data_IF_335709112488
#
_entry.id   IF_335709112488
#
_cell.length_a   1.000
_cell.length_b   1.000
_cell.length_c   1.000
_cell.angle_alpha   90.00
_cell.angle_beta   90.00
_cell.angle_gamma   90.00
#
_symmetry.space_group_name_H-M   'P 1'
#
loop_
_entity.id
_entity.type
_entity.pdbx_description
1 polymer ?
#
# COMPACT_ATOMS: atom_id res chain seq x y z
N UNK A 1 8.90 31.67 11.49
CA UNK A 1 8.24 30.71 11.92
C UNK A 1 9.00 29.02 12.71
N UNK A 2 7.99 28.79 13.58
CA UNK A 2 8.66 27.21 14.35
C UNK A 2 8.92 26.51 13.76
N UNK A 3 9.90 25.88 14.13
CA UNK A 3 10.54 24.81 13.18
C UNK A 3 9.00 23.44 12.98
N UNK A 4 8.19 23.42 13.89
CA UNK A 4 8.00 22.30 14.32
C UNK A 4 6.36 22.26 12.98
N UNK A 5 6.49 23.87 12.56
CA UNK A 5 5.29 24.20 11.75
C UNK A 5 6.14 23.99 10.27
N UNK A 6 7.35 24.00 9.81
CA UNK A 6 8.09 23.96 8.59
C UNK A 6 8.01 22.55 8.01
N UNK A 7 8.47 21.97 9.31
CA UNK A 7 8.53 20.21 9.07
C UNK A 7 7.30 19.33 8.67
N UNK A 8 5.99 20.08 9.38
CA UNK A 8 4.88 19.73 8.86
C UNK A 8 4.45 20.05 7.59
N UNK A 9 4.34 21.32 6.94
CA UNK A 9 4.00 21.99 5.32
C UNK A 9 5.19 20.70 4.55
N UNK A 10 6.26 20.37 5.14
CA UNK A 10 7.29 19.50 4.12
C UNK A 10 6.73 18.47 3.71
N UNK A 11 6.61 17.61 5.20
CA UNK A 11 5.92 16.02 5.27
C UNK A 11 4.36 16.11 4.49
N UNK A 12 3.47 16.91 4.71
CA UNK A 12 2.33 17.52 3.82
C UNK A 12 2.71 17.57 2.41
N UNK A 13 3.52 18.09 2.04
CA UNK A 13 3.48 18.36 0.78
C UNK A 13 4.55 17.09 -0.32
N UNK A 14 5.20 16.20 0.31
CA UNK A 14 5.42 15.10 0.09
C UNK A 14 4.88 14.21 0.43
N UNK A 15 3.56 13.99 1.34
CA UNK A 15 2.84 13.04 1.86
C UNK A 15 1.49 13.65 1.52
N UNK A 16 1.09 13.97 0.51
CA UNK A 16 0.24 15.23 0.57
C UNK A 16 -1.55 13.77 0.70
N UNK A 17 -1.45 12.36 0.70
CA UNK A 17 -2.31 11.83 1.14
C UNK A 17 -2.61 11.71 2.19
N UNK A 18 -1.05 11.59 3.20
CA UNK A 18 -0.90 11.68 4.41
C UNK A 18 -1.64 12.75 5.38
N UNK A 19 -1.69 13.85 4.73
CA UNK A 19 -1.91 15.25 4.95
C UNK A 19 -3.70 15.07 4.94
N UNK A 20 -4.32 14.27 4.23
CA UNK A 20 -5.74 13.97 3.81
C UNK A 20 -6.18 13.14 4.72
N UNK A 21 -5.40 11.93 5.16
CA UNK A 21 -5.80 10.72 5.77
C UNK A 21 -6.10 11.53 7.48
N UNK A 22 -5.35 12.58 7.44
CA UNK A 22 -4.92 12.84 9.19
C UNK A 22 -6.65 13.72 9.21
N UNK A 23 -7.40 13.97 8.35
CA UNK A 23 -8.57 15.12 8.59
C UNK A 23 -10.03 14.23 8.07
N UNK A 24 -9.37 13.18 7.45
CA UNK A 24 -10.71 12.84 7.20
C UNK A 24 -11.71 12.30 7.92
N UNK A 25 -12.65 13.21 7.90
CA UNK A 25 -14.20 12.94 8.43
C UNK A 25 -15.02 11.77 8.74
N UNK A 26 -14.64 10.78 9.42
CA UNK A 26 -15.62 9.61 9.91
C UNK A 26 -16.95 9.90 9.81
N UNK A 27 -17.47 10.53 9.97
CA UNK A 27 -18.90 10.36 10.12
C UNK A 27 -19.55 10.60 8.54
N UNK A 28 -18.86 11.21 7.91
CA UNK A 28 -19.30 11.68 6.31
C UNK A 28 -18.54 10.60 5.66
N UNK A 29 -18.50 9.31 5.04
CA UNK A 29 -17.90 8.64 4.22
C UNK A 29 -18.21 9.63 2.74
N UNK A 30 -17.15 9.43 1.85
CA UNK A 30 -17.34 9.97 0.66
C UNK A 30 -17.29 11.64 0.21
N UNK A 31 -17.56 11.90 1.37
CA UNK A 31 -17.90 13.55 1.38
C UNK A 31 -16.47 14.12 0.59
N UNK A 32 -15.36 13.99 0.34
CA UNK A 32 -14.45 14.36 -0.36
C UNK A 32 -13.51 13.20 -1.25
N UNK A 33 -14.59 12.57 -1.89
CA UNK A 33 -14.29 11.66 -3.19
C UNK A 33 -13.81 12.51 -4.21
N UNK A 34 -14.06 13.47 -4.79
CA UNK A 34 -13.77 14.56 -5.87
C UNK A 34 -12.18 15.00 -5.45
N UNK A 35 -11.93 15.44 -4.22
CA UNK A 35 -10.48 15.94 -4.19
C UNK A 35 -9.60 14.38 -3.56
N UNK A 36 -10.23 13.26 -3.52
CA UNK A 36 -9.23 12.34 -3.58
C UNK A 36 -8.75 11.91 -5.43
N UNK A 37 -9.66 11.80 -6.00
CA UNK A 37 -9.73 11.60 -7.08
C UNK A 37 -9.07 12.46 -8.09
N UNK A 38 -9.55 13.82 -8.04
CA UNK A 38 -8.65 14.86 -9.00
C UNK A 38 -7.38 15.53 -9.09
N UNK A 39 -7.10 15.71 -7.16
CA UNK A 39 -6.55 16.18 -6.73
C UNK A 39 -5.29 15.29 -6.19
N UNK A 40 -5.46 14.39 -5.04
CA UNK A 40 -4.79 13.47 -4.60
C UNK A 40 -4.02 12.57 -4.94
N UNK A 41 -5.11 11.99 -6.10
CA UNK A 41 -4.38 11.06 -6.62
C UNK A 41 -3.37 11.56 -7.51
N UNK A 42 -3.70 12.12 -8.44
CA UNK A 42 -2.48 12.90 -9.61
C UNK A 42 -1.38 13.70 -8.72
N UNK A 43 -1.26 14.11 -7.45
CA UNK A 43 -0.19 14.77 -6.80
C UNK A 43 0.22 13.77 -5.95
N UNK A 44 -0.43 12.95 -5.47
CA UNK A 44 0.50 11.82 -4.92
C UNK A 44 0.89 10.35 -6.24
N UNK A 45 0.85 10.32 -6.96
CA UNK A 45 1.31 10.27 -8.09
C UNK A 45 2.30 10.75 -9.05
N UNK A 46 2.35 12.46 -8.98
CA UNK A 46 3.44 13.06 -9.29
C UNK A 46 4.26 12.87 -8.20
N UNK A 47 4.64 12.97 -7.08
CA UNK A 47 5.49 12.85 -6.20
C UNK A 47 6.09 11.14 -6.30
N UNK A 48 5.46 10.29 -6.36
CA UNK A 48 5.87 9.16 -6.46
C UNK A 48 6.40 9.24 -7.62
N UNK A 49 6.24 9.40 -8.78
CA UNK A 49 7.12 9.34 -10.10
C UNK A 49 8.48 10.08 -10.12
N UNK A 50 8.14 11.57 -9.14
CA UNK A 50 9.80 12.04 -8.88
C UNK A 50 10.71 10.98 -8.12
N UNK A 51 9.89 10.47 -6.98
CA UNK A 51 11.21 9.75 -6.52
C UNK A 51 11.34 7.53 -7.24
N UNK A 52 10.40 7.28 -8.25
CA UNK A 52 10.81 6.45 -9.25
C UNK A 52 12.01 6.64 -10.09
N UNK A 53 12.71 8.45 -10.30
CA UNK A 53 13.76 8.39 -10.94
C UNK A 53 14.97 8.37 -10.38
N UNK A 54 14.94 7.97 -9.30
CA UNK A 54 16.08 7.06 -7.99
C UNK A 54 15.66 5.97 -8.19
N UNK A 55 16.20 5.11 -8.85
CA UNK A 55 15.63 3.82 -9.18
C UNK A 55 15.72 3.01 -7.64
N UNK A 56 14.62 2.20 -7.08
CA UNK A 56 14.44 1.30 -5.93
C UNK A 56 14.45 2.32 -4.57
N UNK A 57 15.86 2.88 -4.55
CA UNK A 57 16.02 3.54 -3.24
C UNK A 57 15.01 4.68 -3.28
N UNK A 58 14.81 5.65 -4.07
CA UNK A 58 13.54 6.55 -3.98
C UNK A 58 12.38 6.03 -3.75
N UNK A 59 11.71 4.95 -3.76
CA UNK A 59 10.54 4.29 -3.52
C UNK A 59 10.79 4.10 -2.38
N UNK A 60 11.85 2.89 -1.80
CA UNK A 60 11.79 2.80 -0.70
C UNK A 60 12.26 3.56 -0.11
N UNK A 61 12.98 4.99 0.48
CA UNK A 61 12.74 6.22 1.15
C UNK A 61 11.67 6.49 1.20
N UNK A 62 10.52 6.35 -0.04
CA UNK A 62 9.35 7.29 0.51
C UNK A 62 8.42 6.13 1.51
N UNK A 63 8.30 4.94 1.34
CA UNK A 63 7.66 3.60 2.31
C UNK A 63 8.61 3.93 3.11
N UNK A 64 9.44 3.55 3.53
CA UNK A 64 10.51 3.26 4.93
C UNK A 64 10.62 4.41 5.59
N UNK A 65 10.25 5.61 5.21
CA UNK A 65 10.41 7.39 6.03
C UNK A 65 9.81 8.13 6.15
N UNK A 66 9.36 8.77 4.52
CA UNK A 66 8.00 9.83 4.33
C UNK A 66 6.64 8.92 4.86
N UNK A 67 6.60 7.76 4.71
CA UNK A 67 5.28 7.58 5.04
C UNK A 67 5.17 7.49 6.87
N UNK A 68 6.49 6.72 7.25
CA UNK A 68 5.92 6.44 8.96
C UNK A 68 5.90 8.38 9.29
N UNK A 69 7.01 9.30 8.69
CA UNK A 69 6.86 10.73 9.18
C UNK A 69 5.84 11.11 9.27
N UNK A 70 5.05 10.95 8.17
CA UNK A 70 3.50 11.43 8.20
C UNK A 70 2.38 10.97 9.03
N UNK A 71 2.94 9.61 8.91
CA UNK A 71 1.88 8.55 10.33
C UNK A 71 2.60 9.32 11.38
N UNK A 72 3.79 9.33 12.27
CA UNK A 72 3.97 9.76 13.33
C UNK A 72 3.58 11.41 12.95
N UNK A 73 2.98 11.87 12.60
CA UNK A 73 2.98 13.33 12.98
C UNK A 73 0.95 13.12 12.88
N UNK A 74 0.20 11.79 12.66
CA UNK A 74 -0.76 11.34 12.80
C UNK A 74 -1.38 10.97 13.88
N UNK A 75 -0.17 10.65 14.73
CA UNK A 75 -0.29 10.27 15.97
C UNK A 75 -0.18 11.02 16.89
N UNK A 76 0.44 12.52 16.78
CA UNK A 76 0.93 13.98 16.92
C UNK A 76 -0.66 14.36 17.62
N UNK A 77 -0.81 14.95 16.40
CA UNK A 77 -2.19 15.77 15.88
C UNK A 77 -3.21 15.20 16.25
N UNK A 78 -3.57 13.87 16.06
CA UNK A 78 -4.92 13.50 16.82
C UNK A 78 -4.80 12.78 18.21
N UNK A 79 -3.44 12.86 18.85
CA UNK A 79 -3.42 12.77 20.45
C UNK A 79 -3.10 11.12 20.45
N UNK A 80 -3.05 10.18 19.72
CA UNK A 80 -3.12 8.55 19.14
C UNK A 80 -2.03 8.09 20.53
N UNK A 81 -2.57 7.30 21.63
CA UNK A 81 -1.76 7.08 22.56
C UNK A 81 -1.46 5.35 22.42
N UNK A 82 -2.91 4.75 22.58
CA UNK A 82 -3.26 3.63 22.65
C UNK A 82 -2.30 3.08 21.41
N UNK A 83 -1.71 1.68 21.74
CA UNK A 83 -0.99 1.35 20.97
C UNK A 83 -1.48 0.37 19.55
N UNK A 84 -2.71 -0.30 19.71
CA UNK A 84 -3.81 -0.92 18.84
C UNK A 84 -3.98 0.20 17.86
N UNK A 85 -4.59 1.65 18.75
CA UNK A 85 -4.77 2.26 17.68
C UNK A 85 -3.83 3.03 16.79
N UNK A 86 -2.62 2.95 16.84
CA UNK A 86 -1.09 3.23 16.25
C UNK A 86 -1.32 2.23 14.73
N UNK A 87 -1.49 0.66 15.68
CA UNK A 87 -0.91 -0.21 14.66
C UNK A 87 -2.17 -0.40 13.43
N UNK A 88 -3.24 0.26 14.14
CA UNK A 88 -4.43 0.39 12.99
C UNK A 88 -4.53 1.73 11.83
N UNK A 89 -3.79 2.77 12.61
CA UNK A 89 -3.02 3.80 11.34
C UNK A 89 -2.32 3.56 10.67
N UNK A 90 -1.09 2.56 11.12
CA UNK A 90 -0.12 2.46 10.19
C UNK A 90 -0.32 1.60 9.31
N UNK A 91 -1.61 0.21 9.41
CA UNK A 91 -1.69 -0.19 8.61
C UNK A 91 -2.68 0.13 7.73
N UNK A 92 -3.38 1.32 8.07
CA UNK A 92 -4.50 1.84 7.25
C UNK A 92 -4.17 2.79 6.30
N UNK A 93 -2.43 3.43 6.32
CA UNK A 93 -1.56 4.72 5.62
C UNK A 93 -1.03 3.35 4.52
N UNK A 94 -0.64 2.51 5.02
CA UNK A 94 0.01 1.08 3.96
C UNK A 94 -0.88 0.46 3.10
N UNK A 95 -1.88 0.22 3.58
CA UNK A 95 -2.76 -0.01 2.47
C UNK A 95 -3.52 1.55 1.65
N UNK A 96 -4.18 1.93 1.90
CA UNK A 96 -4.42 3.16 1.06
C UNK A 96 -3.18 3.40 0.00
N UNK A 97 -1.74 3.43 0.79
CA UNK A 97 -0.86 3.73 -0.18
C UNK A 97 -0.04 2.66 -1.45
N UNK A 98 0.14 1.35 -0.63
CA UNK A 98 0.91 0.00 -1.61
C UNK A 98 -0.56 -0.60 -2.05
N UNK A 99 -1.30 -0.71 -1.31
CA UNK A 99 -2.69 -1.07 -1.89
C UNK A 99 -3.36 -0.12 -3.66
N UNK A 100 -3.26 1.01 -2.85
CA UNK A 100 -4.50 1.93 -3.57
C UNK A 100 -3.15 2.84 -4.70
N UNK A 101 -2.16 2.88 -4.17
CA UNK A 101 -1.19 3.88 -5.59
C UNK A 101 -0.33 2.77 -5.91
N UNK A 102 0.43 1.56 -5.32
CA UNK A 102 1.09 0.85 -5.71
C UNK A 102 0.23 0.13 -6.67
N UNK A 103 -1.14 -0.32 -6.47
CA UNK A 103 -2.28 -1.11 -7.22
C UNK A 103 -2.29 -0.33 -8.52
N UNK A 104 -2.38 0.72 -8.63
CA UNK A 104 -2.80 1.66 -9.76
C UNK A 104 -1.61 1.72 -11.02
N UNK A 105 -0.28 1.72 -10.04
CA UNK A 105 0.78 1.56 -10.61
C UNK A 105 1.39 0.46 -11.17
N UNK A 106 0.76 -0.66 -10.84
CA UNK A 106 0.79 -1.89 -11.41
C UNK A 106 -0.29 -2.08 -12.16
N UNK A 107 -1.66 -1.56 -12.27
CA UNK A 107 -2.48 -1.69 -13.22
C UNK A 107 -1.70 -0.79 -14.77
N UNK A 108 -1.29 0.34 -14.26
CA UNK A 108 -0.74 0.89 -16.00
C UNK A 108 0.16 0.19 -16.34
N UNK A 109 0.92 -0.46 -15.30
CA UNK A 109 2.25 -1.45 -16.09
C UNK A 109 1.81 -2.33 -16.64
N UNK A 110 0.85 -3.34 -15.83
CA UNK A 110 0.62 -4.67 -17.14
C UNK A 110 -0.40 -4.08 -18.12
N UNK A 111 -1.06 -3.10 -18.36
CA UNK A 111 -2.08 -2.15 -19.39
C UNK A 111 -1.72 -1.70 -20.43
N UNK A 112 -0.62 -0.87 -20.22
CA UNK A 112 0.05 0.19 -21.47
C UNK A 112 1.60 -0.45 -21.31
N UNK A 113 2.30 -0.92 -20.76
CA UNK A 113 3.90 -1.83 -21.00
C UNK A 113 3.75 -3.21 -20.98
N UNK A 114 2.69 -3.80 -21.13
CA UNK A 114 2.49 -5.25 -21.07
C UNK A 114 3.39 -5.91 -21.05
N UNK A 115 4.25 -6.19 -22.41
CA UNK A 115 4.96 -6.54 -23.25
C UNK A 115 5.86 -6.24 -22.31
N UNK A 116 6.62 -4.87 -22.00
CA UNK A 116 7.62 -4.71 -21.15
C UNK A 116 7.98 -5.58 -19.63
N UNK A 117 6.90 -5.55 -19.19
CA UNK A 117 6.66 -6.63 -17.87
C UNK A 117 7.24 -8.02 -18.24
N UNK A 118 6.66 -8.28 -19.04
CA UNK A 118 6.59 -9.84 -19.48
C UNK A 118 7.99 -9.93 -19.71
N UNK A 119 8.26 -9.41 -20.51
CA UNK A 119 9.86 -9.76 -21.26
C UNK A 119 10.64 -9.76 -19.77
N UNK A 120 10.77 -8.49 -19.23
CA UNK A 120 11.19 -8.11 -17.54
C UNK A 120 11.23 -9.38 -16.86
N UNK A 121 9.83 -9.82 -16.58
CA UNK A 121 9.92 -10.94 -15.76
C UNK A 121 10.92 -12.62 -16.54
N UNK A 122 10.47 -12.41 -17.89
CA UNK A 122 10.98 -13.83 -18.48
C UNK A 122 9.52 -14.51 -19.19
N UNK A 123 8.42 -13.96 -18.91
CA UNK A 123 7.52 -14.55 -19.52
C UNK A 123 7.14 -14.20 -21.05
N UNK A 124 5.71 -14.97 -21.32
CA UNK A 124 5.31 -14.51 -22.87
C UNK A 124 4.98 -13.64 -23.06
N UNK A 125 5.36 -12.66 -24.07
CA UNK A 125 4.41 -11.14 -24.44
C UNK A 125 2.99 -11.62 -24.81
N UNK A 126 2.17 -10.77 -24.97
CA UNK A 126 0.69 -11.13 -25.59
C UNK A 126 -0.40 -11.74 -24.83
N UNK A 127 0.25 -12.56 -23.40
CA UNK A 127 -0.77 -13.48 -22.98
C UNK A 127 -1.51 -12.55 -21.98
N UNK A 128 -2.92 -13.52 -21.92
CA UNK A 128 -3.46 -13.09 -21.37
C UNK A 128 -3.69 -12.25 -19.36
N UNK A 129 -2.57 -13.24 -19.17
CA UNK A 129 -2.22 -12.68 -17.66
C UNK A 129 -1.92 -11.59 -17.56
N UNK A 130 -1.54 -10.79 -18.22
CA UNK A 130 -1.25 -9.45 -18.25
C UNK A 130 -1.91 -8.87 -17.56
N UNK A 131 -3.21 -8.55 -18.58
CA UNK A 131 -4.74 -8.33 -18.90
C UNK A 131 -5.52 -9.00 -17.10
N UNK A 132 -5.34 -9.78 -17.02
CA UNK A 132 -5.74 -10.44 -15.58
C UNK A 132 -5.17 -9.69 -14.48
N UNK A 133 -4.10 -9.48 -14.56
CA UNK A 133 -3.76 -9.00 -13.41
C UNK A 133 -3.87 -7.62 -13.11
N UNK A 134 -3.84 -6.83 -14.70
CA UNK A 134 -3.69 -5.12 -14.47
C UNK A 134 -5.54 -5.35 -14.00
N UNK A 135 -6.73 -5.34 -13.88
CA UNK A 135 -8.00 -6.11 -13.59
C UNK A 135 -8.20 -6.14 -12.04
N UNK A 136 -7.24 -6.94 -11.71
CA UNK A 136 -7.22 -7.53 -10.36
C UNK A 136 -6.22 -6.34 -9.98
N UNK A 137 -5.25 -5.87 -10.15
CA UNK A 137 -4.76 -4.66 -9.49
C UNK A 137 -5.14 -3.80 -9.19
N UNK A 138 -6.42 -3.07 -10.44
CA UNK A 138 -6.92 -2.25 -10.46
C UNK A 138 -8.31 -2.08 -9.41
N UNK A 139 -9.09 -3.15 -9.45
CA UNK A 139 -9.67 -3.63 -8.53
C UNK A 139 -9.24 -3.06 -7.01
N UNK A 140 -8.43 -4.45 -6.73
CA UNK A 140 -8.02 -4.00 -5.30
C UNK A 140 -7.48 -2.49 -5.04
N UNK A 141 -7.01 -1.70 -5.82
CA UNK A 141 -6.52 -0.34 -5.96
C UNK A 141 -8.16 0.79 -5.27
N UNK A 142 -8.92 0.18 -5.98
CA UNK A 142 -10.26 0.88 -5.37
C UNK A 142 -10.83 0.30 -4.60
N UNK A 143 -10.60 -0.56 -3.88
CA UNK A 143 -11.43 -1.17 -2.75
C UNK A 143 -10.17 -0.30 -1.74
N UNK A 144 -8.87 -0.61 -1.90
CA UNK A 144 -7.56 0.71 -0.88
C UNK A 144 -7.96 1.76 -0.52
N UNK A 145 -8.80 2.61 -1.98
CA UNK A 145 -9.38 3.67 -1.71
C UNK A 145 -10.52 3.93 -0.91
N UNK A 146 -11.73 3.42 -1.12
CA UNK A 146 -12.72 3.13 -0.45
C UNK A 146 -12.62 2.76 1.06
N UNK A 147 -11.32 1.90 1.54
CA UNK A 147 -11.41 1.93 2.70
C UNK A 147 -10.62 3.29 3.49
N UNK A 148 -10.13 4.24 2.82
CA UNK A 148 -10.16 5.45 3.38
C UNK A 148 -11.50 5.79 4.51
N UNK A 149 -12.45 5.42 3.88
CA UNK A 149 -13.77 5.73 4.82
C UNK A 149 -14.27 4.72 5.52
N UNK A 150 -14.56 3.72 5.03
CA UNK A 150 -14.96 2.12 5.21
C UNK A 150 -14.19 1.65 6.82
N UNK A 151 -12.62 1.73 6.13
CA UNK A 151 -11.98 0.84 7.32
C UNK A 151 -12.17 -0.15 8.00
N UNK A 152 -11.88 -0.69 9.12
CA UNK A 152 -12.32 -1.82 9.63
C UNK A 152 -12.04 -3.34 9.15
N UNK A 153 -13.36 -3.90 9.23
CA UNK A 153 -13.40 -5.50 8.46
C UNK A 153 -12.73 -4.95 6.61
N UNK A 154 -13.40 -3.75 6.23
CA UNK A 154 -12.74 -4.00 4.96
C UNK A 154 -10.87 -3.99 4.68
N UNK A 155 -10.34 -3.56 5.51
CA UNK A 155 -9.32 -3.02 5.78
C UNK A 155 -8.73 -4.40 5.99
N UNK A 156 -9.02 -5.80 7.29
CA UNK A 156 -9.13 -6.76 7.18
C UNK A 156 -9.02 -7.91 5.86
N UNK A 157 -10.53 -7.50 5.42
CA UNK A 157 -10.32 -8.23 3.80
C UNK A 157 -9.44 -8.05 3.14
N UNK A 158 -9.06 -7.10 3.05
CA UNK A 158 -7.78 -6.46 1.72
C UNK A 158 -6.88 -7.01 2.41
N UNK A 159 -6.19 -7.00 3.41
CA UNK A 159 -5.13 -7.05 4.04
C UNK A 159 -4.60 -8.86 3.80
N UNK A 160 -5.83 -9.63 4.05
CA UNK A 160 -5.94 -11.46 3.86
C UNK A 160 -6.09 -11.48 2.21
N UNK A 161 -6.91 -10.77 0.98
CA UNK A 161 -7.20 -11.30 0.39
C UNK A 161 -5.37 -10.93 -0.66
N UNK A 162 -5.34 -9.56 -0.66
CA UNK A 162 -3.62 -9.35 -0.62
C UNK A 162 -2.62 -9.83 -0.57
N UNK A 163 -2.85 -10.85 0.47
CA UNK A 163 -1.54 -11.14 1.07
C UNK A 163 -1.64 -13.30 0.54
N UNK A 164 -2.48 -13.22 0.53
CA UNK A 164 -3.07 -14.73 -0.27
C UNK A 164 -2.10 -14.53 -1.54
N UNK A 165 -2.55 -13.17 -2.44
CA UNK A 165 -2.00 -12.67 -3.77
C UNK A 165 -0.73 -12.74 -3.77
N UNK A 166 -0.07 -12.42 -3.01
CA UNK A 166 1.34 -12.14 -2.78
C UNK A 166 1.98 -13.51 -2.47
N UNK A 167 1.68 -13.98 -2.03
CA UNK A 167 2.39 -15.22 -1.54
C UNK A 167 2.27 -16.37 -3.18
N UNK A 168 0.65 -16.20 -3.51
CA UNK A 168 0.66 -16.94 -4.71
C UNK A 168 1.53 -16.83 -5.93
N UNK A 169 1.70 -15.41 -5.62
CA UNK A 169 1.94 -14.73 -7.10
C UNK A 169 4.18 -15.11 -6.72
N UNK A 170 4.76 -15.28 -5.71
CA UNK A 170 6.03 -16.00 -4.93
C UNK A 170 5.85 -17.17 -5.37
N UNK A 171 4.62 -17.87 -5.39
CA UNK A 171 5.08 -19.44 -5.34
C UNK A 171 4.87 -20.01 -6.89
N UNK A 172 4.30 -18.64 -7.64
CA UNK A 172 4.83 -18.94 -9.33
C UNK A 172 6.18 -18.46 -10.00
N UNK A 173 6.50 -17.74 -9.29
CA UNK A 173 8.00 -17.06 -9.37
C UNK A 173 8.68 -18.40 -9.04
N UNK A 174 9.19 -19.12 -7.79
CA UNK A 174 9.68 -19.79 -7.32
C UNK A 174 9.89 -20.94 -8.16
N UNK A 175 8.65 -20.95 -8.90
CA UNK A 175 8.28 -22.78 -9.37
C UNK A 175 8.41 -22.29 -10.65
N UNK A 176 8.79 -21.04 -11.51
CA UNK A 176 9.22 -20.79 -12.79
C UNK A 176 10.89 -20.85 -12.54
N UNK A 177 11.65 -20.12 -11.37
CA UNK A 177 12.35 -20.33 -11.25
C UNK A 177 13.44 -21.58 -11.63
N UNK A 178 12.67 -22.54 -10.14
CA UNK A 178 13.17 -24.09 -10.33
C UNK A 178 13.18 -24.96 -11.70
N UNK A 179 11.97 -24.61 -11.93
CA UNK A 179 11.79 -25.26 -13.51
C UNK A 179 12.40 -25.15 -14.83
N UNK A 180 11.83 -23.46 -15.09
CA UNK A 180 12.44 -23.50 -16.06
C UNK A 180 13.59 -22.39 -16.00
N UNK A 181 14.17 -22.33 -14.74
CA UNK A 181 15.60 -21.62 -14.91
C UNK A 181 15.55 -20.47 -15.06
N UNK A 182 14.54 -19.61 -14.95
CA UNK A 182 14.33 -18.31 -15.19
C UNK A 182 14.38 -17.32 -13.73
N UNK A 183 15.80 -16.79 -13.86
CA UNK A 183 16.50 -16.16 -12.92
C UNK A 183 16.67 -14.58 -13.53
N UNK A 184 15.37 -14.26 -14.15
CA UNK A 184 15.57 -12.91 -15.05
C UNK A 184 15.06 -12.25 -13.88
N UNK A 185 15.44 -10.80 -13.69
CA UNK A 185 15.76 -9.69 -12.45
C UNK A 185 14.07 -9.58 -11.89
N UNK A 186 13.12 -9.11 -12.54
CA UNK A 186 11.85 -9.20 -11.96
C UNK A 186 10.85 -10.74 -11.96
N UNK A 187 11.48 -11.80 -12.20
CA UNK A 187 10.86 -13.46 -11.76
C UNK A 187 11.82 -13.09 -9.80
N UNK A 188 13.00 -13.87 -9.84
CA UNK A 188 13.80 -13.24 -8.48
C UNK A 188 13.94 -12.46 -8.07
N UNK A 189 14.22 -11.17 -8.13
CA UNK A 189 14.91 -10.12 -7.66
C UNK A 189 13.59 -9.55 -6.75
N UNK A 190 13.81 -8.00 -6.49
CA UNK A 190 12.72 -7.73 -5.71
C UNK A 190 11.68 -7.68 -5.86
N UNK A 191 10.68 -7.97 -6.87
CA UNK A 191 9.48 -8.86 -6.92
C UNK A 191 9.38 -9.69 -6.26
N UNK A 192 9.98 -11.28 -6.28
CA UNK A 192 9.56 -12.01 -5.72
C UNK A 192 10.05 -11.78 -3.97
N UNK A 193 10.81 -11.23 -3.76
CA UNK A 193 11.02 -10.40 -2.41
C UNK A 193 10.41 -9.71 -1.44
N UNK A 194 9.23 -8.79 -2.67
CA UNK A 194 8.17 -7.80 -2.23
C UNK A 194 7.23 -9.06 -1.78
N UNK A 195 6.85 -9.85 -2.51
CA UNK A 195 5.79 -10.63 -2.56
C UNK A 195 5.59 -11.59 -1.38
N UNK A 196 7.17 -12.19 -1.12
CA UNK A 196 6.96 -12.65 0.45
C UNK A 196 7.39 -11.56 1.15
N UNK A 197 7.90 -10.51 1.44
CA UNK A 197 8.27 -9.38 2.64
C UNK A 197 7.14 -8.75 3.21
N UNK A 198 6.28 -8.22 1.56
CA UNK A 198 4.92 -7.41 2.32
C UNK A 198 3.90 -8.08 2.84
N UNK A 199 3.36 -9.02 2.48
CA UNK A 199 2.33 -9.94 3.20
C UNK A 199 2.63 -10.45 4.86
N UNK A 200 4.25 -11.01 4.88
CA UNK A 200 4.19 -10.84 5.86
C UNK A 200 4.40 -10.04 7.00
N UNK A 201 4.39 -8.64 6.22
CA UNK A 201 4.66 -7.60 7.67
C UNK A 201 3.14 -7.74 7.68
N UNK A 202 2.18 -7.29 6.87
CA UNK A 202 0.64 -6.82 6.72
C UNK A 202 -0.05 -7.31 7.25
N UNK A 203 0.36 -9.25 7.29
CA UNK A 203 -0.49 -9.99 7.76
C UNK A 203 0.17 -10.27 9.97
N UNK A 204 1.21 -9.83 9.91
CA UNK A 204 1.90 -9.26 11.14
C UNK A 204 1.04 -8.34 12.34
N UNK A 205 1.21 -7.15 11.33
CA UNK A 205 0.47 -5.99 11.89
C UNK A 205 -0.90 -6.56 12.28
N UNK A 206 -1.77 -7.07 11.36
CA UNK A 206 -3.25 -7.52 11.00
C UNK A 206 -3.32 -8.45 12.40
N UNK A 207 -2.41 -9.59 12.26
CA UNK A 207 -2.59 -10.61 14.12
C UNK A 207 -2.75 -9.48 15.34
N UNK A 208 -1.23 -8.83 15.03
CA UNK A 208 -1.07 -7.69 16.34
C UNK A 208 -2.27 -7.07 16.66
N UNK A 209 -2.77 -6.69 15.73
CA UNK A 209 -4.59 -5.66 15.56
C UNK A 209 -5.69 -6.48 16.25
N UNK A 210 -5.89 -7.83 16.08
CA UNK A 210 -6.81 -8.83 16.01
C UNK A 210 -6.56 -9.08 17.74
N UNK A 211 -5.49 -9.75 18.10
CA UNK A 211 -5.29 -10.12 19.34
C UNK A 211 -5.47 -9.04 20.56
N UNK A 212 -4.71 -7.75 19.87
CA UNK A 212 -5.29 -6.68 20.98
C UNK A 212 -6.60 -6.88 21.40
N UNK A 213 -7.31 -6.48 20.14
CA UNK A 213 -8.68 -6.57 20.28
C UNK A 213 -9.89 -7.81 21.03
N UNK A 214 -9.40 -8.97 20.53
CA UNK A 214 -9.41 -9.91 21.39
C UNK A 214 -9.57 -9.94 22.84
N UNK A 215 -8.13 -9.88 23.84
CA UNK A 215 -7.62 -9.38 24.62
C UNK A 215 -8.83 -8.41 25.79
N UNK A 216 -8.91 -7.39 25.24
CA UNK A 216 -9.88 -6.40 25.27
C UNK A 216 -11.20 -6.68 25.35
N UNK A 217 -11.94 -7.37 24.41
CA UNK A 217 -13.05 -8.21 24.66
C UNK A 217 -12.81 -8.78 25.83
N UNK A 218 -12.52 -9.98 25.87
CA UNK A 218 -12.41 -10.90 26.86
C UNK A 218 -12.01 -10.13 28.18
N UNK A 219 -12.02 -9.17 28.51
CA UNK A 219 -11.83 -8.44 29.84
C UNK A 219 -12.93 -7.50 30.50
N UNK A 220 -13.70 -7.19 28.80
CA UNK A 220 -15.09 -6.37 29.65
C UNK A 220 -16.43 -7.45 30.04
N UNK A 221 -15.75 -8.72 29.23
CA UNK A 221 -17.10 -10.25 29.06
C UNK A 221 -16.71 -10.58 30.71
N UNK A 222 -16.33 -10.16 31.82
CA UNK A 222 -16.27 -10.76 32.80
C UNK A 222 -16.87 -9.63 34.02
#
# INVERSE_FOLDING_TARGET
MNHSKIFKILIDFIVPFGAFLRNVDPDRPFKRWVEVLIRLVPQTFFIYWIFSLIPVAGTLVYILSFIPLSIRQHFIENRIKEKTDKLKILLWYYVVILFGFGGVWSFIGHTFMADMVATKIGWPIGSPFQTELAFYTLGTSIAAFISIWLRGHMITALVISKSVFWYGAAYVHIKDMIINNNYEPYNVGLTLLGDLVFPSVFITILILILKDNLEAFNKLSF
#
